data_IF_795066476538
#
_entry.id   IF_795066476538
#
_cell.length_a   1.000
_cell.length_b   1.000
_cell.length_c   1.000
_cell.angle_alpha   90.00
_cell.angle_beta   90.00
_cell.angle_gamma   90.00
#
_symmetry.space_group_name_H-M   'P 1'
#
loop_
_entity.id
_entity.type
_entity.pdbx_description
1 polymer ?
#
# COMPACT_ATOMS: atom_id res chain seq x y z
N UNK A 1 9.73 -0.49 -28.31
CA UNK A 1 10.56 -1.15 -26.55
C UNK A 1 11.76 -1.26 -27.15
N UNK A 2 12.73 -0.41 -26.62
CA UNK A 2 14.32 -0.85 -26.62
C UNK A 2 14.63 -1.90 -25.66
N UNK A 3 15.10 -3.19 -26.20
CA UNK A 3 16.01 -4.36 -25.48
C UNK A 3 16.82 -3.50 -24.50
N UNK A 4 16.28 -3.81 -23.02
CA UNK A 4 17.13 -3.26 -21.79
C UNK A 4 18.22 -4.14 -21.56
N UNK A 5 19.47 -3.71 -22.01
CA UNK A 5 20.35 -4.62 -22.34
C UNK A 5 20.48 -5.70 -20.97
N UNK A 6 20.54 -7.06 -21.51
CA UNK A 6 20.89 -8.05 -20.58
C UNK A 6 22.37 -8.41 -20.07
N UNK A 7 23.05 -7.41 -19.79
CA UNK A 7 24.36 -7.11 -19.34
C UNK A 7 24.61 -6.75 -17.88
N UNK A 8 25.61 -7.21 -16.79
CA UNK A 8 25.09 -6.88 -15.70
C UNK A 8 25.34 -5.09 -15.34
N UNK A 9 25.84 -4.13 -15.85
CA UNK A 9 25.57 -2.58 -16.25
C UNK A 9 24.47 -2.34 -16.28
N UNK A 10 24.05 -2.60 -16.94
CA UNK A 10 22.14 -2.57 -16.56
C UNK A 10 21.47 -2.86 -15.12
N UNK A 11 21.59 -3.87 -15.08
CA UNK A 11 20.98 -4.15 -13.80
C UNK A 11 21.59 -3.45 -12.83
N UNK A 12 23.19 -3.53 -12.71
CA UNK A 12 23.52 -2.72 -11.74
C UNK A 12 23.05 -1.09 -11.59
N UNK A 13 22.77 -0.54 -12.74
CA UNK A 13 22.36 0.65 -12.95
C UNK A 13 20.88 0.51 -12.58
N UNK A 14 19.99 -0.18 -13.08
CA UNK A 14 18.45 -0.07 -12.25
C UNK A 14 18.24 -0.23 -11.17
N UNK A 15 19.51 -1.19 -10.27
CA UNK A 15 19.24 -1.51 -9.18
C UNK A 15 20.11 -0.26 -8.08
N UNK A 16 20.55 0.20 -8.53
CA UNK A 16 21.25 1.40 -7.97
C UNK A 16 20.08 2.55 -8.02
N UNK A 17 19.23 3.04 -9.03
CA UNK A 17 18.57 3.66 -9.41
C UNK A 17 17.19 3.48 -8.51
N UNK A 18 16.84 2.20 -8.50
CA UNK A 18 15.88 1.19 -7.38
C UNK A 18 15.98 2.37 -5.99
N UNK A 19 17.29 1.93 -5.87
CA UNK A 19 17.74 1.75 -4.30
C UNK A 19 17.76 3.23 -3.62
N UNK A 20 18.84 4.11 -4.70
CA UNK A 20 18.65 5.81 -3.97
C UNK A 20 17.00 6.20 -4.64
N UNK A 21 16.51 5.76 -4.92
CA UNK A 21 14.95 5.60 -4.75
C UNK A 21 14.36 5.75 -3.44
N UNK A 22 14.53 4.46 -3.21
CA UNK A 22 13.84 4.24 -1.73
C UNK A 22 15.03 4.49 -0.28
N UNK A 23 16.42 5.07 -0.54
CA UNK A 23 16.73 6.09 0.38
C UNK A 23 16.19 7.29 0.35
N UNK A 24 15.74 8.07 -1.02
CA UNK A 24 15.51 9.71 -1.10
C UNK A 24 13.82 9.43 -0.06
N UNK A 25 13.21 8.20 -0.25
CA UNK A 25 11.66 8.36 -0.08
C UNK A 25 11.95 7.87 1.61
N UNK A 26 12.57 7.58 1.92
CA UNK A 26 13.19 7.19 3.33
C UNK A 26 13.42 8.34 3.96
N UNK A 27 14.42 9.12 3.66
CA UNK A 27 14.44 10.42 4.04
C UNK A 27 13.77 11.40 4.14
N UNK A 28 12.62 11.47 3.13
CA UNK A 28 11.71 12.22 3.17
C UNK A 28 10.37 11.60 4.10
N UNK A 29 10.65 9.95 4.34
CA UNK A 29 9.62 9.73 5.35
C UNK A 29 9.93 10.16 6.69
N UNK A 30 11.21 10.22 7.15
CA UNK A 30 11.84 10.73 8.79
C UNK A 30 11.51 12.12 8.91
N UNK A 31 11.76 12.72 7.31
CA UNK A 31 11.43 14.62 7.87
C UNK A 31 10.23 14.56 8.57
N UNK A 32 8.91 13.48 7.19
CA UNK A 32 7.33 13.83 7.36
C UNK A 32 7.01 13.46 9.11
N UNK A 33 8.15 12.38 9.76
CA UNK A 33 7.69 12.26 11.19
C UNK A 33 8.40 12.93 12.15
N UNK A 34 9.54 13.34 11.67
CA UNK A 34 9.60 14.57 12.53
C UNK A 34 8.75 15.86 12.28
N UNK A 35 8.44 16.43 11.23
CA UNK A 35 7.52 17.36 11.65
C UNK A 35 6.12 16.81 12.48
N UNK A 36 5.63 15.53 11.92
CA UNK A 36 4.24 15.73 12.96
C UNK A 36 4.73 15.71 14.14
N UNK A 37 5.78 15.03 14.84
CA UNK A 37 6.17 15.11 16.14
C UNK A 37 6.47 16.24 16.44
N UNK A 38 6.79 17.46 16.16
CA UNK A 38 6.91 18.68 16.66
C UNK A 38 5.34 19.15 16.30
N UNK A 39 4.31 19.05 15.53
CA UNK A 39 3.57 19.53 15.05
C UNK A 39 2.12 19.66 16.11
N UNK A 40 1.87 18.01 16.17
CA UNK A 40 0.79 17.25 16.82
C UNK A 40 1.20 16.98 18.44
N UNK A 41 2.97 16.88 18.74
CA UNK A 41 3.31 16.64 19.81
C UNK A 41 3.29 15.00 20.32
N UNK A 42 3.58 14.61 21.54
CA UNK A 42 3.83 13.42 21.60
C UNK A 42 2.07 12.37 21.08
N UNK A 43 1.22 12.93 22.02
CA UNK A 43 -0.51 12.05 21.51
C UNK A 43 -0.51 12.05 20.41
N UNK A 44 -0.56 13.03 19.70
CA UNK A 44 -1.13 13.28 18.22
C UNK A 44 -0.20 12.33 17.42
N UNK A 45 0.63 12.23 17.33
CA UNK A 45 1.43 11.41 16.89
C UNK A 45 1.01 9.72 16.73
N UNK A 46 0.73 9.60 18.05
CA UNK A 46 0.13 8.28 18.59
C UNK A 46 -0.81 7.92 17.51
N UNK A 47 -2.36 8.68 17.67
CA UNK A 47 -3.35 8.84 16.78
C UNK A 47 -3.20 8.55 15.68
N UNK A 48 -2.00 9.13 15.04
CA UNK A 48 -1.56 9.42 13.34
C UNK A 48 -1.54 8.30 12.71
N UNK A 49 -0.44 7.54 13.78
CA UNK A 49 0.52 5.89 13.57
C UNK A 49 -0.88 5.08 13.43
N UNK A 50 -1.88 4.83 14.82
CA UNK A 50 -2.72 4.34 14.51
C UNK A 50 -3.78 4.21 13.51
N UNK A 51 -3.85 5.29 13.09
CA UNK A 51 -5.02 5.74 11.94
C UNK A 51 -4.36 4.89 10.09
N UNK A 52 -3.14 5.01 10.47
CA UNK A 52 -2.59 4.70 9.66
C UNK A 52 -1.99 2.84 9.28
N UNK A 53 -1.80 2.60 10.70
CA UNK A 53 -1.43 1.39 10.92
C UNK A 53 -2.60 0.14 10.23
N UNK A 54 -4.09 0.46 10.63
CA UNK A 54 -5.01 -0.43 11.10
C UNK A 54 -4.89 -0.33 9.28
N UNK A 55 -5.21 0.51 8.46
CA UNK A 55 -5.92 0.03 7.45
C UNK A 55 -4.72 -0.32 6.17
N UNK A 56 -3.40 -0.27 6.93
CA UNK A 56 -2.08 -0.95 6.08
C UNK A 56 -2.18 -2.63 6.62
N UNK A 57 -2.39 -2.52 7.94
CA UNK A 57 -2.43 -4.30 8.54
C UNK A 57 -4.04 -4.97 7.69
N UNK A 58 -4.68 -4.28 7.60
CA UNK A 58 -6.00 -5.19 6.81
C UNK A 58 -5.47 -5.21 5.24
N UNK A 59 -5.10 -4.30 4.61
CA UNK A 59 -4.19 -4.66 3.14
C UNK A 59 -3.18 -5.32 3.08
N UNK A 60 -2.62 -5.61 3.98
CA UNK A 60 -1.68 -7.00 4.08
C UNK A 60 -2.18 -8.16 4.31
N UNK A 61 -3.28 -8.45 5.29
CA UNK A 61 -3.97 -9.73 5.01
C UNK A 61 -4.94 -10.07 3.72
N UNK A 62 -5.22 -8.73 3.27
CA UNK A 62 -6.36 -9.03 2.28
C UNK A 62 -5.75 -9.10 0.78
N UNK A 63 -3.99 -8.70 0.62
CA UNK A 63 -3.55 -8.84 -0.53
C UNK A 63 -3.58 -9.80 -1.35
N UNK A 64 -3.49 -11.05 -0.57
CA UNK A 64 -3.10 -12.12 -0.89
C UNK A 64 -2.00 -12.76 -2.03
N UNK A 65 -1.00 -11.78 -2.09
CA UNK A 65 -0.29 -11.91 -2.85
C UNK A 65 -0.06 -11.89 -4.01
N UNK A 66 -0.97 -11.09 -4.48
CA UNK A 66 -1.65 -10.41 -5.84
C UNK A 66 -0.43 -9.73 -6.58
N UNK A 67 0.29 -8.55 -6.01
CA UNK A 67 0.78 -7.85 -6.58
C UNK A 67 1.95 -9.08 -7.14
N UNK A 68 3.00 -9.91 -6.40
CA UNK A 68 3.88 -10.97 -6.52
C UNK A 68 3.63 -11.99 -7.88
N UNK A 69 2.25 -12.17 -7.78
CA UNK A 69 1.32 -13.27 -8.83
C UNK A 69 1.30 -12.38 -10.34
N UNK A 70 1.37 -11.16 -10.17
CA UNK A 70 1.26 -9.81 -11.20
C UNK A 70 2.69 -10.16 -12.38
N UNK A 71 3.94 -9.49 -11.18
CA UNK A 71 5.12 -9.60 -11.62
C UNK A 71 5.44 -11.21 -12.28
N UNK A 72 5.03 -12.04 -11.84
CA UNK A 72 5.59 -13.47 -12.55
C UNK A 72 4.24 -14.06 -13.98
N UNK A 73 3.36 -13.19 -13.95
CA UNK A 73 2.51 -13.41 -15.21
C UNK A 73 2.94 -12.43 -16.02
N UNK A 74 3.31 -10.92 -15.81
CA UNK A 74 4.03 -10.43 -16.79
C UNK A 74 5.32 -10.88 -17.16
N UNK A 75 5.85 -10.93 -16.10
CA UNK A 75 7.45 -11.58 -16.93
C UNK A 75 7.15 -12.82 -17.65
N UNK A 76 6.01 -13.81 -17.73
CA UNK A 76 6.22 -15.11 -18.45
C UNK A 76 5.63 -14.99 -19.74
N UNK A 77 5.41 -13.38 -20.04
CA UNK A 77 4.95 -12.89 -21.58
C UNK A 77 3.77 -13.88 -21.69
N UNK A 78 3.14 -14.64 -21.23
CA UNK A 78 2.41 -15.73 -21.42
C UNK A 78 0.84 -14.97 -21.96
N UNK A 79 0.63 -13.82 -21.39
CA UNK A 79 -0.50 -13.17 -21.40
C UNK A 79 -0.07 -11.39 -21.76
N UNK A 80 -1.46 -10.72 -22.13
CA UNK A 80 -1.02 -9.23 -22.28
C UNK A 80 -1.36 -8.89 -20.96
N UNK A 81 -0.80 -7.38 -21.22
CA UNK A 81 -0.44 -6.59 -20.23
C UNK A 81 -2.44 -5.76 -20.20
N UNK A 82 -3.09 -5.86 -20.88
CA UNK A 82 -4.45 -5.16 -20.50
C UNK A 82 -5.39 -6.74 -20.05
N UNK A 83 -5.17 -7.97 -20.48
CA UNK A 83 -5.75 -9.27 -19.70
C UNK A 83 -5.36 -9.41 -18.37
N UNK A 84 -3.83 -8.96 -18.19
CA UNK A 84 -3.61 -8.90 -16.67
C UNK A 84 -3.77 -8.03 -15.68
N UNK A 85 -4.30 -6.24 -16.49
CA UNK A 85 -4.60 -5.33 -15.86
C UNK A 85 -6.19 -5.15 -15.67
N UNK A 86 -7.06 -6.22 -16.52
CA UNK A 86 -8.85 -6.68 -15.94
C UNK A 86 -8.64 -7.09 -15.12
N UNK A 87 -8.04 -8.50 -15.14
CA UNK A 87 -8.06 -9.70 -13.77
C UNK A 87 -6.91 -8.62 -12.04
N UNK A 88 -6.46 -7.93 -12.62
CA UNK A 88 -5.96 -7.23 -11.43
C UNK A 88 -7.10 -6.18 -10.86
N UNK A 89 -8.07 -5.36 -11.98
CA UNK A 89 -8.81 -4.46 -11.51
C UNK A 89 -10.15 -5.65 -11.02
N UNK A 90 -10.58 -6.38 -11.23
CA UNK A 90 -11.35 -7.99 -10.85
C UNK A 90 -11.17 -8.33 -9.46
N UNK A 91 -9.45 -8.40 -9.50
CA UNK A 91 -9.29 -8.86 -8.11
C UNK A 91 -9.00 -8.12 -7.03
N UNK A 92 -8.42 -6.52 -7.09
CA UNK A 92 -8.57 -5.64 -6.22
C UNK A 92 -10.08 -4.88 -5.80
N UNK A 93 -11.01 -5.16 -7.08
CA UNK A 93 -12.30 -4.57 -6.79
C UNK A 93 -13.08 -5.89 -5.41
N UNK A 94 -12.88 -6.94 -5.20
CA UNK A 94 -13.13 -8.01 -4.59
C UNK A 94 -12.53 -7.94 -3.41
N UNK A 95 -11.33 -7.96 -3.42
CA UNK A 95 -10.31 -7.39 -1.96
C UNK A 95 -10.32 -6.04 -1.24
N UNK A 96 -10.44 -5.01 -2.17
CA UNK A 96 -11.44 -4.05 -1.48
C UNK A 96 -12.79 -3.96 -0.60
N UNK A 97 -13.63 -4.74 -1.31
CA UNK A 97 -14.78 -4.96 -0.94
C UNK A 97 -14.49 -5.94 0.71
N UNK A 98 -14.15 -6.74 0.88
CA UNK A 98 -13.40 -8.01 1.67
C UNK A 98 -13.00 -7.14 2.85
N UNK A 99 -11.68 -6.61 2.26
CA UNK A 99 -11.32 -5.08 3.46
C UNK A 99 -11.77 -4.19 3.71
N UNK A 100 -13.12 -3.45 3.73
CA UNK A 100 -13.39 -2.54 3.63
C UNK A 100 -14.69 -3.49 4.87
N UNK A 101 -15.28 -4.12 4.36
CA UNK A 101 -16.24 -5.62 5.38
C UNK A 101 -15.36 -5.79 6.78
N UNK A 102 -14.09 -5.98 6.57
CA UNK A 102 -13.47 -6.64 7.41
C UNK A 102 -12.88 -5.96 8.30
N UNK A 103 -12.61 -4.06 7.70
CA UNK A 103 -12.53 -3.05 8.85
C UNK A 103 -13.38 -2.52 9.14
N UNK A 104 -14.47 -2.78 8.63
CA UNK A 104 -15.95 -2.30 8.99
C UNK A 104 -16.33 -3.37 10.61
N UNK A 105 -16.25 -4.85 10.52
CA UNK A 105 -16.60 -5.57 11.48
C UNK A 105 -15.72 -5.56 12.57
N UNK A 106 -14.27 -5.51 12.53
CA UNK A 106 -13.32 -4.81 13.98
C UNK A 106 -13.59 -3.54 14.30
N UNK A 107 -14.09 -2.53 13.50
CA UNK A 107 -14.57 -1.10 14.48
C UNK A 107 -15.43 -1.46 15.38
N UNK A 108 -17.06 -2.22 14.31
CA UNK A 108 -17.96 -2.09 15.15
C UNK A 108 -17.54 -3.25 16.02
N UNK A 109 -16.92 -4.09 16.31
CA UNK A 109 -16.40 -5.09 17.62
C UNK A 109 -15.27 -4.71 18.09
N UNK A 110 -14.63 -3.75 18.27
CA UNK A 110 -13.22 -3.53 18.80
C UNK A 110 -12.93 -1.83 19.34
N UNK A 111 -13.96 -1.12 18.53
CA UNK A 111 -13.86 0.33 18.67
C UNK A 111 -13.18 0.78 20.07
N UNK A 112 -13.87 0.25 20.79
CA UNK A 112 -13.90 1.04 22.31
C UNK A 112 -12.62 0.58 23.17
N UNK A 113 -12.25 -1.22 22.43
CA UNK A 113 -10.49 -1.22 23.15
C UNK A 113 -9.85 -0.97 22.62
N UNK A 114 -9.61 -0.72 20.99
CA UNK A 114 -8.67 0.13 20.54
C UNK A 114 -8.34 1.23 20.24
N UNK A 115 -9.77 2.09 19.81
CA UNK A 115 -9.71 3.32 19.43
C UNK A 115 -10.38 4.41 20.14
N UNK A 116 -10.61 4.36 21.37
CA UNK A 116 -11.45 4.75 22.12
C UNK A 116 -11.15 6.38 22.15
N UNK A 117 -9.47 6.64 21.84
CA UNK A 117 -9.02 7.61 21.91
C UNK A 117 -9.11 8.99 20.52
N UNK A 118 -9.43 7.64 19.44
CA UNK A 118 -9.04 8.21 18.06
C UNK A 118 -10.89 9.06 17.42
N UNK A 119 -10.67 10.36 17.12
CA UNK A 119 -11.77 10.96 16.85
C UNK A 119 -12.40 10.33 15.55
N UNK A 120 -13.99 10.17 15.62
CA UNK A 120 -14.88 8.75 14.93
C UNK A 120 -14.55 10.12 13.28
N UNK A 121 -14.10 11.01 13.10
CA UNK A 121 -13.52 11.82 11.57
C UNK A 121 -12.16 10.74 11.22
N UNK A 122 -11.48 10.57 11.69
CA UNK A 122 -10.52 9.81 11.28
C UNK A 122 -10.36 8.07 11.13
N UNK A 123 -11.52 7.62 12.03
CA UNK A 123 -12.22 6.43 11.65
C UNK A 123 -12.71 6.03 10.04
N UNK A 124 -13.82 7.13 9.81
CA UNK A 124 -14.11 6.92 8.27
C UNK A 124 -12.86 7.27 7.44
N UNK A 125 -12.16 8.25 7.56
CA UNK A 125 -11.09 8.55 6.47
C UNK A 125 -10.03 7.22 6.55
N UNK A 126 -9.93 6.50 7.47
CA UNK A 126 -9.31 4.99 7.39
C UNK A 126 -9.68 4.27 6.20
N UNK A 127 -10.58 4.09 6.79
CA UNK A 127 -12.16 3.09 5.63
C UNK A 127 -11.58 2.83 4.42
N UNK A 128 -11.64 4.33 3.97
CA UNK A 128 -11.48 5.04 2.41
C UNK A 128 -10.34 4.70 1.91
N UNK A 129 -8.84 4.78 2.81
CA UNK A 129 -7.83 4.93 2.52
C UNK A 129 -7.46 3.00 2.21
N UNK A 130 -8.27 2.31 2.84
CA UNK A 130 -8.34 0.62 2.28
C UNK A 130 -8.29 0.13 0.83
N UNK A 131 -9.76 0.60 -0.17
CA UNK A 131 -9.35 -0.07 -1.57
C UNK A 131 -8.69 0.97 -1.75
N UNK A 132 -8.44 2.63 -2.25
CA UNK A 132 -7.59 2.62 -2.57
C UNK A 132 -5.69 2.30 -2.70
N UNK A 133 -5.50 1.66 -1.61
CA UNK A 133 -4.40 1.01 -1.10
C UNK A 133 -3.92 0.11 -2.01
N UNK A 134 -4.98 -0.66 -1.85
CA UNK A 134 -5.31 -2.13 -2.51
C UNK A 134 -5.50 -1.81 -4.03
N UNK A 135 -5.90 -1.15 -4.70
CA UNK A 135 -6.09 -0.62 -6.03
C UNK A 135 -4.37 -0.05 -6.44
N UNK A 136 -4.26 0.66 -5.61
CA UNK A 136 -2.54 1.15 -6.28
C UNK A 136 -1.72 0.10 -5.75
N UNK A 137 -1.72 -0.12 -5.15
CA UNK A 137 -0.68 -1.78 -5.13
C UNK A 137 -0.73 -2.55 -5.81
N UNK A 138 -2.00 -3.18 -6.77
CA UNK A 138 -1.98 -3.90 -7.60
C UNK A 138 -1.90 -3.78 -9.38
N UNK A 139 -2.04 -2.00 -9.17
CA UNK A 139 -1.83 -1.08 -10.43
C UNK A 139 -0.57 -0.46 -10.40
N UNK A 140 0.67 -0.71 -9.44
CA UNK A 140 1.77 -0.34 -9.33
C UNK A 140 2.85 -0.84 -10.23
N UNK A 141 2.18 -2.42 -9.88
CA UNK A 141 3.21 -3.44 -10.69
C UNK A 141 2.93 -3.42 -12.28
N UNK A 142 1.89 -2.91 -12.79
CA UNK A 142 1.83 -3.07 -13.88
C UNK A 142 2.50 -1.86 -14.77
N UNK A 143 2.51 -0.78 -14.01
CA UNK A 143 3.15 0.76 -14.65
C UNK A 143 3.51 0.96 -13.73
#
# INVERSE_FOLDING_TARGET
MKPKSTGLLGFLEDSALTFSQRILSFVLGLIVSVILARVLGRSGVGIVTLTLLFPTMIVTFVNFGVPSATVYLLGSRKYTISEVLFNNLVLSFFQSILGFIGALLILLLFKDLFFSNVANRYLYWMLIVIPVNLTNMNLRVIF
#
